data_IF_422474507270
#
_entry.id   IF_422474507270
#
_cell.length_a   1.000
_cell.length_b   1.000
_cell.length_c   1.000
_cell.angle_alpha   90.00
_cell.angle_beta   90.00
_cell.angle_gamma   90.00
#
_symmetry.space_group_name_H-M   'P 1'
#
loop_
_entity.id
_entity.type
_entity.pdbx_description
1 polymer ?
#
# COMPACT_ATOMS: atom_id res chain seq x y z
N UNK A 1 19.43 -11.05 11.88
CA UNK A 1 18.01 -11.56 11.67
C UNK A 1 17.51 -10.95 10.39
N UNK A 2 16.72 -12.37 10.61
CA UNK A 2 15.84 -12.53 8.48
C UNK A 2 14.87 -11.02 8.43
N UNK A 3 15.89 -10.33 7.62
CA UNK A 3 14.73 -9.50 6.46
C UNK A 3 13.91 -9.99 5.84
N UNK A 4 12.53 -9.66 5.75
CA UNK A 4 10.84 -9.76 5.41
C UNK A 4 10.41 -8.71 4.22
N UNK A 5 9.70 -8.92 3.27
CA UNK A 5 9.09 -7.95 2.62
C UNK A 5 8.12 -7.46 3.27
N UNK A 6 7.81 -6.46 3.60
CA UNK A 6 6.86 -6.12 4.79
C UNK A 6 5.97 -5.54 3.81
N UNK A 7 4.69 -5.75 3.34
CA UNK A 7 3.53 -5.08 3.17
C UNK A 7 2.52 -3.86 4.18
N UNK A 8 2.32 -2.96 4.13
CA UNK A 8 1.58 -1.95 4.97
C UNK A 8 0.32 -1.54 4.51
N UNK A 9 -0.97 -1.98 4.58
CA UNK A 9 -2.41 -1.50 3.72
C UNK A 9 -2.99 -0.91 4.72
N UNK A 10 -3.38 0.02 4.58
CA UNK A 10 -4.82 0.75 5.82
C UNK A 10 -5.90 1.87 5.12
N UNK A 11 -6.72 1.86 5.89
CA UNK A 11 -7.81 2.29 5.16
C UNK A 11 -8.78 3.24 7.05
N UNK A 12 -7.88 4.50 6.58
CA UNK A 12 -7.66 5.65 7.67
C UNK A 12 -8.66 6.67 6.95
N UNK A 13 -10.15 6.87 7.62
CA UNK A 13 -10.75 8.29 7.04
C UNK A 13 -10.07 9.28 7.39
N UNK A 14 -9.66 9.75 8.81
CA UNK A 14 -8.79 11.08 8.56
C UNK A 14 -7.61 11.38 8.37
N UNK A 15 -7.07 12.60 7.46
CA UNK A 15 -6.82 12.79 6.65
C UNK A 15 -5.18 13.27 7.71
N UNK A 16 -5.59 13.43 8.62
CA UNK A 16 -4.60 14.05 9.89
C UNK A 16 -3.32 12.71 10.18
N UNK A 17 -4.70 11.70 10.24
CA UNK A 17 -3.97 10.73 10.89
C UNK A 17 -3.06 9.30 9.71
N UNK A 18 -4.24 9.86 8.22
CA UNK A 18 -3.42 8.84 6.71
C UNK A 18 -1.95 9.55 6.82
N UNK A 19 -1.92 10.88 6.77
CA UNK A 19 -1.11 11.30 6.89
C UNK A 19 0.92 10.97 7.34
N UNK A 20 0.61 11.27 9.20
CA UNK A 20 0.83 10.48 10.03
C UNK A 20 1.52 9.29 9.72
N UNK A 21 0.67 8.54 9.19
CA UNK A 21 1.17 7.04 9.00
C UNK A 21 1.55 6.63 8.00
N UNK A 22 1.49 7.63 6.84
CA UNK A 22 2.58 7.44 5.70
C UNK A 22 3.89 8.72 5.61
N UNK A 23 3.83 9.05 6.90
CA UNK A 23 5.21 9.51 7.34
C UNK A 23 6.18 8.77 8.44
N UNK A 24 5.80 7.99 9.09
CA UNK A 24 5.93 6.81 9.84
C UNK A 24 6.54 5.46 8.61
N UNK A 25 5.73 5.28 8.11
CA UNK A 25 5.96 4.12 6.80
C UNK A 25 7.55 4.94 6.69
N UNK A 26 7.79 5.94 6.03
CA UNK A 26 8.80 6.46 5.30
C UNK A 26 10.46 6.47 6.23
N UNK A 27 9.95 7.39 7.86
CA UNK A 27 10.83 7.03 8.23
C UNK A 27 11.63 5.50 8.49
N UNK A 28 10.36 4.33 8.56
CA UNK A 28 11.09 2.73 8.40
C UNK A 28 11.64 2.53 7.31
N UNK A 29 11.86 3.12 6.04
CA UNK A 29 12.32 2.69 4.95
C UNK A 29 11.60 1.95 4.48
N UNK A 30 9.98 2.52 3.78
CA UNK A 30 9.00 1.81 3.65
C UNK A 30 8.86 2.47 2.18
N UNK A 31 8.59 2.12 0.99
CA UNK A 31 8.05 2.57 -0.17
C UNK A 31 6.64 3.32 -0.55
N UNK A 32 6.11 4.32 -0.79
CA UNK A 32 4.85 3.87 -1.07
C UNK A 32 4.36 3.29 -2.20
N UNK A 33 3.77 2.62 -2.44
CA UNK A 33 3.30 1.65 -3.59
C UNK A 33 2.07 1.99 -4.03
N UNK A 34 1.02 2.11 -3.24
CA UNK A 34 -0.43 2.15 -3.78
C UNK A 34 -0.73 3.83 -3.04
N UNK A 35 -2.00 3.93 -3.48
CA UNK A 35 -2.71 5.47 -2.44
C UNK A 35 -2.89 4.49 -0.76
N UNK A 36 -3.19 3.59 -0.75
CA UNK A 36 -3.41 2.97 0.67
C UNK A 36 -2.52 2.18 0.99
N UNK A 37 -1.30 2.10 0.38
CA UNK A 37 -0.13 0.57 0.56
C UNK A 37 1.48 1.52 0.42
N UNK A 38 2.01 0.63 1.36
CA UNK A 38 3.55 0.98 1.73
C UNK A 38 4.04 -0.79 1.57
N UNK A 39 5.49 -0.40 0.87
CA UNK A 39 5.84 -1.57 1.15
C UNK A 39 7.59 -1.40 1.20
N UNK A 40 8.42 -2.17 2.12
CA UNK A 40 9.92 -2.33 2.16
C UNK A 40 10.47 -3.53 3.17
N UNK A 41 11.66 -3.47 2.97
CA UNK A 41 12.17 -4.56 4.39
C UNK A 41 12.66 -4.11 5.44
N UNK A 42 11.63 -4.61 6.51
CA UNK A 42 11.65 -4.95 8.03
C UNK A 42 12.53 -5.79 8.65
N UNK A 43 12.96 -6.02 9.29
CA UNK A 43 13.48 -7.13 10.08
C UNK A 43 12.60 -7.23 11.26
N UNK A 44 12.59 -8.56 12.02
CA UNK A 44 11.06 -8.59 13.19
C UNK A 44 11.10 -7.60 14.31
N UNK A 45 12.27 -7.34 14.91
CA UNK A 45 11.95 -6.29 16.24
C UNK A 45 11.63 -4.70 15.51
N UNK A 46 12.08 -4.29 13.65
CA UNK A 46 11.84 -3.10 13.44
C UNK A 46 10.22 -3.69 12.88
N UNK A 47 9.96 -4.56 12.56
CA UNK A 47 8.16 -4.86 12.34
C UNK A 47 7.09 -4.74 14.09
N UNK A 48 7.51 -5.50 14.56
CA UNK A 48 7.14 -5.01 16.42
C UNK A 48 6.97 -3.54 16.91
N UNK A 49 8.13 -3.18 16.40
CA UNK A 49 8.30 -1.32 16.80
C UNK A 49 7.55 -0.39 16.14
N UNK A 50 7.78 -0.95 14.67
CA UNK A 50 6.73 -0.16 13.89
C UNK A 50 5.20 -0.66 14.19
N UNK A 51 4.75 -1.66 14.72
CA UNK A 51 3.68 -2.08 14.74
C UNK A 51 3.11 -1.15 16.54
N UNK A 52 3.70 -1.05 16.98
CA UNK A 52 3.51 -0.21 18.22
C UNK A 52 3.22 1.17 18.18
N UNK A 53 4.48 1.56 17.14
CA UNK A 53 4.09 3.24 16.92
C UNK A 53 2.88 3.77 16.48
N UNK A 54 2.39 2.69 15.31
CA UNK A 54 0.94 2.69 14.67
C UNK A 54 -0.14 2.66 15.44
N UNK A 55 0.01 1.41 16.17
CA UNK A 55 -1.12 1.30 17.49
C UNK A 55 -1.35 2.87 18.11
N UNK A 56 -0.03 3.22 18.53
CA UNK A 56 -0.17 4.79 19.44
C UNK A 56 -0.60 5.68 18.62
N UNK A 57 -0.32 5.92 17.67
CA UNK A 57 -0.50 7.03 16.66
C UNK A 57 -2.19 7.02 16.39
N UNK A 58 -2.56 5.54 16.00
CA UNK A 58 -3.90 5.95 16.21
C UNK A 58 -4.50 5.97 17.14
N UNK A 59 -4.91 5.33 18.44
CA UNK A 59 -5.06 5.03 19.47
C UNK A 59 -6.83 4.71 19.44
N UNK A 60 -7.57 5.86 19.80
CA UNK A 60 -8.87 5.31 19.52
C UNK A 60 -9.95 5.92 18.39
N UNK A 61 -8.94 6.58 17.40
CA UNK A 61 -9.36 6.50 16.16
C UNK A 61 -9.80 5.42 14.97
N UNK A 62 -10.41 5.75 14.24
CA UNK A 62 -10.88 5.12 13.12
C UNK A 62 -9.91 4.67 12.10
N UNK A 63 -9.44 3.68 11.99
CA UNK A 63 -8.61 3.10 11.28
C UNK A 63 -8.53 1.33 11.06
N UNK A 64 -8.00 1.34 9.96
CA UNK A 64 -7.90 -0.08 9.81
C UNK A 64 -6.00 -0.17 9.44
N UNK A 65 -5.25 -1.01 9.91
CA UNK A 65 -3.74 -1.01 9.33
C UNK A 65 -3.85 -2.35 9.30
N UNK A 66 -2.84 -3.46 8.41
CA UNK A 66 -2.48 -4.54 7.89
C UNK A 66 -1.18 -4.52 7.88
N UNK A 67 -0.52 -5.14 8.54
CA UNK A 67 1.01 -5.28 8.35
C UNK A 67 1.17 -6.52 8.01
N UNK A 68 1.83 -7.06 7.07
CA UNK A 68 1.61 -8.32 5.98
C UNK A 68 3.12 -8.52 5.80
N UNK A 69 4.15 -9.38 6.68
CA UNK A 69 5.42 -9.91 6.41
C UNK A 69 5.30 -10.99 5.10
N UNK A 70 5.71 -11.06 4.37
CA UNK A 70 6.08 -11.90 3.12
C UNK A 70 7.30 -12.26 2.61
N UNK A 71 7.03 -13.42 3.04
CA UNK A 71 8.54 -14.48 2.61
C UNK A 71 9.02 -14.26 1.22
N UNK A 72 10.29 -14.30 1.16
CA UNK A 72 11.22 -13.74 -0.36
C UNK A 72 10.24 -14.42 -1.52
N UNK A 73 10.32 -15.91 -1.24
CA UNK A 73 9.92 -17.36 -2.18
C UNK A 73 8.03 -16.63 -2.46
N UNK A 74 7.38 -16.31 -1.41
CA UNK A 74 6.10 -15.47 -2.69
C UNK A 74 5.59 -14.68 -3.02
N UNK A 75 6.97 -13.44 -2.07
CA UNK A 75 7.39 -12.45 -2.63
C UNK A 75 8.08 -12.17 -4.27
N UNK A 76 8.39 -13.15 -4.70
CA UNK A 76 9.64 -13.01 -6.04
C UNK A 76 8.05 -13.37 -6.67
N UNK A 77 6.87 -14.42 -6.67
CA UNK A 77 5.98 -14.60 -6.99
C UNK A 77 4.43 -13.87 -7.33
N UNK A 78 4.93 -12.48 -6.92
CA UNK A 78 3.95 -11.50 -6.72
C UNK A 78 3.44 -11.03 -8.17
N UNK A 79 2.24 -10.83 -8.48
CA UNK A 79 1.93 -9.94 -9.91
C UNK A 79 1.42 -9.05 -9.49
N UNK A 80 1.98 -7.63 -10.60
CA UNK A 80 1.20 -6.60 -10.57
C UNK A 80 0.83 -5.89 -12.13
N UNK A 81 -0.53 -4.99 -12.18
CA UNK A 81 -1.19 -4.26 -12.93
C UNK A 81 -1.06 -3.15 -12.91
N UNK A 82 -1.05 -2.22 -13.35
CA UNK A 82 -1.30 -0.74 -13.63
C UNK A 82 -1.61 -0.55 -14.76
N UNK A 83 -2.87 -0.02 -14.39
CA UNK A 83 -3.57 0.61 -15.39
C UNK A 83 -3.10 2.76 -14.92
N UNK A 84 -2.72 2.63 -16.10
CA UNK A 84 -2.18 4.41 -16.20
C UNK A 84 -3.14 5.32 -16.58
N UNK A 85 -4.22 5.03 -17.41
CA UNK A 85 -5.58 5.70 -17.77
C UNK A 85 -4.72 6.81 -18.50
N UNK A 86 -4.70 6.02 -19.62
CA UNK A 86 -5.11 6.77 -21.42
C UNK A 86 -6.53 7.75 -21.48
N UNK A 87 -6.02 8.85 -22.11
CA UNK A 87 -7.11 8.89 -22.60
C UNK A 87 -7.95 7.83 -23.85
N UNK A 88 -9.13 7.33 -23.47
CA UNK A 88 -9.67 6.56 -24.66
C UNK A 88 -9.67 7.42 -26.29
N UNK A 89 -8.89 6.97 -26.66
CA UNK A 89 -9.11 7.19 -28.32
C UNK A 89 -10.30 6.39 -28.53
N UNK A 90 -11.23 7.30 -28.63
CA UNK A 90 -12.97 6.69 -29.45
C UNK A 90 -12.12 5.93 -30.47
N UNK A 91 -12.28 4.50 -30.37
CA UNK A 91 -12.24 4.11 -31.48
C UNK A 91 -13.76 3.68 -32.13
N UNK A 92 -13.66 4.67 -33.69
CA UNK A 92 -14.51 5.01 -34.57
C UNK A 92 -15.54 3.72 -34.40
N UNK A 93 -17.03 3.79 -33.59
CA UNK A 93 -17.73 3.03 -34.28
C UNK A 93 -18.41 2.75 -35.43
N UNK A 94 -18.16 1.81 -36.45
CA UNK A 94 -18.86 1.68 -37.79
C UNK A 94 -19.82 1.97 -37.60
N UNK A 95 -20.54 3.33 -38.33
CA UNK A 95 -21.55 3.60 -38.63
C UNK A 95 -22.37 2.23 -39.17
N UNK A 96 -23.29 2.15 -38.25
CA UNK A 96 -24.55 1.05 -38.44
C UNK A 96 -24.83 1.80 -39.87
N UNK A 97 -25.13 0.96 -40.79
CA UNK A 97 -25.95 1.25 -42.06
C UNK A 97 -27.38 0.73 -41.50
N UNK A 98 -28.02 1.58 -41.41
CA UNK A 98 -29.43 1.33 -41.53
C UNK A 98 -29.98 2.04 -42.72
N UNK A 99 -30.51 0.66 -43.57
CA UNK A 99 -31.61 0.62 -44.71
C UNK A 99 -32.72 1.65 -44.74
#
# INVERSE_FOLDING_TARGET
MEELKTFVFYDIPSDRIRNKVGSICKDYGLERIQFSGFAGSLNRNMREQFFLQLEALIGDHEAKVLILPVCEKDYMQRREIMNIGGEAEELDSPQRHRG
#
